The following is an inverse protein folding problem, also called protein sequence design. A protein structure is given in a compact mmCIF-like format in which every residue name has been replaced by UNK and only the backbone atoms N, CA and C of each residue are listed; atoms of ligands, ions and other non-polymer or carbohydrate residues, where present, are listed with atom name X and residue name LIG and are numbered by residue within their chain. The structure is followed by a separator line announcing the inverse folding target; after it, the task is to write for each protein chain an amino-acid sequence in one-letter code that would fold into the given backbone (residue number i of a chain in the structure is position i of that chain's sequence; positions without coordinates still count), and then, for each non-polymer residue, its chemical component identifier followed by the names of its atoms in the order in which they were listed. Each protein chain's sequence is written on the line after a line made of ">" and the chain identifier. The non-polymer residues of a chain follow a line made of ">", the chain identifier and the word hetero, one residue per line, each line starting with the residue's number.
data_IF_336070909183
#
_entry.id   IF_336070909183
#
_cell.length_a   1.000
_cell.length_b   1.000
_cell.length_c   1.000
_cell.angle_alpha   90.00
_cell.angle_beta   90.00
_cell.angle_gamma   90.00
#
_symmetry.space_group_name_H-M   'P 1'
#
loop_
_entity.id
_entity.type
_entity.pdbx_description
1 polymer ?
#
# COMPACT_ATOMS: atom_id res chain seq x y z
N UNK A 1 20.47 -22.63 -11.69
CA UNK A 1 19.77 -21.35 -11.19
C UNK A 1 19.51 -22.20 -9.88
N UNK A 2 19.78 -22.29 -8.80
CA UNK A 2 19.62 -23.32 -7.76
C UNK A 2 18.50 -22.37 -6.25
N UNK A 3 17.12 -22.59 -6.89
CA UNK A 3 16.00 -22.09 -6.50
C UNK A 3 15.95 -22.74 -4.78
N UNK A 4 16.66 -23.99 -4.71
CA UNK A 4 17.42 -24.24 -2.84
C UNK A 4 18.29 -23.56 -2.79
N UNK A 5 18.73 -22.78 -3.06
CA UNK A 5 19.53 -21.70 -2.22
C UNK A 5 19.04 -20.66 -2.00
N UNK A 6 17.91 -20.03 -3.11
CA UNK A 6 16.88 -18.76 -3.21
C UNK A 6 15.76 -19.24 -1.93
N UNK A 7 15.56 -20.23 -1.43
CA UNK A 7 13.90 -20.75 -0.99
C UNK A 7 15.05 -20.64 1.02
N UNK A 8 16.54 -21.04 0.88
CA UNK A 8 16.92 -20.94 2.58
C UNK A 8 17.45 -19.88 2.46
N UNK A 9 18.39 -18.89 1.90
CA UNK A 9 18.09 -17.07 1.73
C UNK A 9 16.62 -17.03 2.48
N UNK A 10 15.36 -16.95 1.30
CA UNK A 10 14.11 -16.52 2.19
C UNK A 10 13.80 -17.19 3.71
N UNK A 11 14.15 -18.63 3.72
CA UNK A 11 13.53 -18.99 4.92
C UNK A 11 14.81 -18.49 6.28
N UNK A 12 15.76 -18.62 6.41
CA UNK A 12 17.00 -17.50 6.97
C UNK A 12 16.94 -16.25 7.29
N UNK A 13 16.07 -15.44 6.60
CA UNK A 13 15.59 -14.11 6.51
C UNK A 13 13.82 -14.23 7.30
N UNK A 14 13.08 -15.32 7.10
CA UNK A 14 12.04 -15.12 8.34
C UNK A 14 12.44 -15.81 9.44
N UNK A 15 14.09 -16.95 9.55
CA UNK A 15 14.16 -17.16 11.31
C UNK A 15 14.78 -15.66 11.37
N UNK A 16 15.19 -14.80 11.22
CA UNK A 16 15.67 -13.25 11.09
C UNK A 16 14.46 -12.33 11.36
N UNK A 17 12.95 -13.04 11.76
CA UNK A 17 12.11 -11.91 11.85
C UNK A 17 11.66 -10.91 10.81
N UNK A 18 12.24 -11.10 9.97
CA UNK A 18 11.92 -10.45 8.53
C UNK A 18 10.30 -10.56 8.26
N UNK A 19 10.02 -8.97 7.71
CA UNK A 19 8.32 -8.95 7.38
C UNK A 19 7.83 -10.10 6.41
N UNK A 20 6.80 -10.02 5.95
CA UNK A 20 5.85 -10.50 4.31
C UNK A 20 6.21 -9.67 3.60
N UNK A 21 6.50 -8.44 3.75
CA UNK A 21 7.18 -7.20 3.02
C UNK A 21 8.13 -7.23 2.31
N UNK A 22 8.95 -7.41 3.61
CA UNK A 22 10.71 -7.54 2.98
C UNK A 22 10.89 -8.36 2.52
N UNK A 23 10.61 -9.94 2.85
CA UNK A 23 10.76 -10.71 2.31
C UNK A 23 10.03 -11.01 0.70
N UNK A 24 8.78 -10.57 0.06
CA UNK A 24 8.40 -10.61 -1.16
C UNK A 24 9.47 -9.22 -1.58
N UNK A 25 9.93 -8.08 -1.13
CA UNK A 25 10.91 -7.46 -1.98
C UNK A 25 11.67 -7.90 -2.05
N UNK A 26 13.07 -8.79 -1.39
CA UNK A 26 13.76 -9.42 -1.48
C UNK A 26 13.41 -10.36 -2.55
N UNK A 27 12.29 -11.37 -3.19
CA UNK A 27 12.26 -12.09 -3.99
C UNK A 27 11.84 -11.29 -4.98
N UNK A 28 11.10 -10.21 -5.17
CA UNK A 28 11.18 -9.58 -6.20
C UNK A 28 12.51 -8.96 -7.21
N UNK A 29 13.59 -8.17 -5.84
CA UNK A 29 14.46 -7.78 -6.55
C UNK A 29 15.40 -9.54 -6.94
N UNK A 30 15.47 -10.43 -6.31
CA UNK A 30 16.21 -11.54 -6.94
C UNK A 30 15.16 -11.72 -8.57
N UNK A 31 13.97 -11.63 -8.70
CA UNK A 31 13.49 -11.72 -10.01
C UNK A 31 13.57 -11.08 -10.89
N UNK A 32 13.83 -10.06 -10.36
CA UNK A 32 14.17 -8.68 -11.45
C UNK A 32 15.74 -8.52 -11.34
N UNK A 33 16.69 -9.41 -11.28
CA UNK A 33 17.89 -9.67 -11.38
C UNK A 33 18.09 -10.47 -12.25
N UNK A 34 17.63 -11.75 -12.48
CA UNK A 34 17.63 -12.70 -12.92
C UNK A 34 16.93 -12.38 -14.24
N UNK A 35 15.58 -11.63 -14.42
CA UNK A 35 15.49 -11.36 -15.64
C UNK A 35 16.00 -9.96 -16.43
N UNK A 36 16.57 -9.03 -15.79
CA UNK A 36 17.01 -8.00 -16.51
C UNK A 36 18.68 -8.05 -16.70
N UNK A 37 19.29 -8.79 -15.85
CA UNK A 37 20.83 -8.85 -15.87
C UNK A 37 21.15 -9.77 -16.57
N UNK A 38 20.71 -11.03 -15.67
CA UNK A 38 21.32 -12.26 -16.55
C UNK A 38 20.65 -12.66 -17.78
N UNK A 39 19.24 -12.20 -17.95
CA UNK A 39 18.30 -12.20 -19.49
C UNK A 39 18.26 -13.73 -19.59
N UNK A 40 17.97 -14.61 -18.47
CA UNK A 40 17.47 -15.73 -18.42
C UNK A 40 16.12 -15.82 -18.46
N UNK A 41 15.16 -16.30 -19.18
CA UNK A 41 13.66 -16.05 -19.10
C UNK A 41 12.63 -17.43 -18.73
N UNK A 42 14.02 -17.93 -17.52
CA UNK A 42 13.12 -19.20 -16.91
C UNK A 42 12.62 -18.47 -15.90
N UNK A 43 11.22 -19.64 -15.96
CA UNK A 43 10.11 -18.82 -14.95
C UNK A 43 10.16 -19.07 -13.23
N UNK A 44 11.04 -18.52 -12.30
CA UNK A 44 10.76 -18.48 -10.89
C UNK A 44 9.78 -18.41 -10.38
N UNK A 45 9.14 -19.91 -10.04
CA UNK A 45 7.92 -19.88 -9.17
C UNK A 45 7.97 -20.07 -7.97
N UNK A 46 8.28 -19.22 -7.45
CA UNK A 46 8.34 -19.26 -5.73
C UNK A 46 6.99 -18.01 -5.68
N UNK A 47 6.24 -18.89 -5.45
CA UNK A 47 5.09 -18.38 -4.33
C UNK A 47 5.65 -16.76 -3.47
N UNK A 48 4.87 -15.83 -3.56
CA UNK A 48 4.80 -14.76 -2.42
C UNK A 48 4.14 -14.71 -1.24
N UNK A 49 4.62 -14.46 0.04
CA UNK A 49 4.14 -15.08 0.96
C UNK A 49 2.75 -13.77 1.28
N UNK A 50 1.09 -14.03 1.68
CA UNK A 50 0.65 -13.84 1.69
C UNK A 50 0.30 -12.57 2.47
N UNK A 51 0.25 -11.37 2.52
CA UNK A 51 0.48 -10.44 3.80
C UNK A 51 -0.84 -10.16 4.21
N UNK A 52 -0.89 -10.13 5.38
CA UNK A 52 -2.04 -9.82 6.30
C UNK A 52 -2.46 -8.68 5.79
N UNK A 53 -3.63 -8.35 5.84
CA UNK A 53 -4.27 -7.47 5.29
C UNK A 53 -5.19 -6.57 6.39
N UNK A 54 -4.21 -5.26 6.77
CA UNK A 54 -4.81 -4.65 8.03
C UNK A 54 -6.47 -3.86 7.63
N UNK A 55 -7.23 -4.14 8.67
CA UNK A 55 -8.70 -3.22 8.16
C UNK A 55 -8.06 -1.65 8.48
N UNK A 56 -8.23 -1.18 7.53
CA UNK A 56 -8.01 0.72 7.29
C UNK A 56 -8.88 1.45 8.45
N UNK A 57 -8.30 1.86 9.31
CA UNK A 57 -8.66 2.35 10.24
C UNK A 57 -9.42 3.86 10.28
N UNK A 58 -10.70 3.88 9.96
CA UNK A 58 -11.49 5.21 8.97
C UNK A 58 -11.99 5.64 10.08
N UNK A 59 -11.43 6.91 9.95
CA UNK A 59 -11.70 8.14 11.15
C UNK A 59 -13.36 8.11 10.68
N UNK A 60 -14.72 8.60 11.98
CA UNK A 60 -15.79 9.17 12.14
C UNK A 60 -15.84 10.56 11.13
N UNK A 61 -16.99 11.06 10.61
CA UNK A 61 -17.41 12.15 9.74
C UNK A 61 -16.86 13.04 11.11
N UNK A 62 -17.20 12.85 12.52
CA UNK A 62 -16.96 14.26 13.56
C UNK A 62 -15.25 14.51 13.61
N UNK A 63 -14.95 13.07 13.86
CA UNK A 63 -13.30 13.28 13.88
C UNK A 63 -12.16 14.14 12.60
N UNK A 64 -13.11 14.04 11.68
CA UNK A 64 -12.52 14.77 10.40
C UNK A 64 -13.29 15.86 10.15
N UNK A 65 -14.21 16.29 10.44
CA UNK A 65 -14.93 18.21 10.94
C UNK A 65 -14.03 18.55 12.05
N UNK A 66 -13.72 17.79 12.76
CA UNK A 66 -12.95 18.53 14.21
C UNK A 66 -11.25 19.08 13.52
N UNK A 67 -10.79 18.05 12.66
CA UNK A 67 -9.41 18.23 11.82
C UNK A 67 -9.31 19.10 10.67
N UNK A 68 -10.73 19.53 9.78
CA UNK A 68 -11.21 20.15 9.45
C UNK A 68 -11.50 21.67 9.92
N UNK A 69 -11.75 21.94 11.10
CA UNK A 69 -12.38 22.56 11.16
C UNK A 69 -10.75 23.42 12.41
N UNK A 70 -10.00 22.54 13.15
CA UNK A 70 -8.36 23.08 13.49
C UNK A 70 -7.46 23.24 12.50
N UNK A 71 -7.91 23.38 11.23
CA UNK A 71 -6.75 24.02 10.25
C UNK A 71 -7.35 25.03 9.71
N UNK A 72 -6.04 26.25 10.17
CA UNK A 72 -6.21 27.57 9.81
C UNK A 72 -6.77 28.25 8.70
N UNK A 73 -5.45 27.38 7.61
CA UNK A 73 -5.29 27.32 5.94
C UNK A 73 -6.45 27.01 5.23
N UNK A 74 -6.70 27.90 4.33
CA UNK A 74 -8.23 27.06 3.39
C UNK A 74 -7.27 26.96 2.33
N UNK A 75 -6.54 25.95 2.50
CA UNK A 75 -5.99 25.52 0.84
C UNK A 75 -5.77 24.37 1.41
N UNK A 76 -5.16 24.04 2.92
CA UNK A 76 -4.97 22.68 3.51
C UNK A 76 -6.37 22.25 3.58
N UNK A 77 -7.22 22.90 4.39
CA UNK A 77 -8.57 22.78 4.17
C UNK A 77 -9.67 21.72 3.28
N UNK A 78 -9.29 22.46 1.68
CA UNK A 78 -9.58 22.24 0.52
C UNK A 78 -8.70 20.97 0.54
N UNK A 79 -7.45 20.39 0.53
CA UNK A 79 -7.24 19.67 0.08
C UNK A 79 -7.77 18.18 1.30
N UNK A 80 -7.27 18.57 2.76
CA UNK A 80 -8.13 17.48 3.36
C UNK A 80 -9.60 16.97 2.89
N UNK A 81 -9.87 18.08 2.51
CA UNK A 81 -11.68 17.75 2.22
C UNK A 81 -11.84 16.95 1.00
N UNK A 82 -10.64 17.51 -0.30
CA UNK A 82 -10.66 15.92 -0.94
C UNK A 82 -10.33 14.82 -1.26
N UNK A 83 -9.10 14.74 -0.12
CA UNK A 83 -8.63 13.81 0.00
C UNK A 83 -9.36 12.69 0.74
N UNK A 84 -10.28 13.15 1.72
CA UNK A 84 -11.29 12.46 2.26
C UNK A 84 -12.77 12.06 1.33
N UNK A 85 -13.09 12.80 0.63
CA UNK A 85 -13.68 12.27 -0.49
C UNK A 85 -13.58 11.31 -1.50
N UNK A 86 -12.56 11.44 -1.77
CA UNK A 86 -11.77 10.57 -3.06
C UNK A 86 -11.43 8.82 -2.38
N UNK A 87 -11.01 9.16 -1.15
CA UNK A 87 -10.81 8.03 -0.54
C UNK A 87 -12.33 7.25 0.10
N UNK A 88 -13.48 7.69 0.47
CA UNK A 88 -14.79 7.21 0.77
C UNK A 88 -15.38 7.00 -0.58
N UNK A 89 -15.27 7.53 -1.82
CA UNK A 89 -15.66 7.47 -3.13
C UNK A 89 -15.30 5.99 -3.71
N UNK A 90 -13.83 5.72 -3.29
CA UNK A 90 -13.06 4.47 -3.91
C UNK A 90 -13.77 3.41 -3.40
N UNK A 91 -14.21 2.92 -2.29
CA UNK A 91 -14.70 2.04 -1.65
C UNK A 91 -16.44 1.78 -1.15
N UNK A 92 -16.90 3.34 -1.59
CA UNK A 92 -18.59 3.13 -1.50
C UNK A 92 -19.38 4.26 -2.67
N UNK A 93 -18.93 3.38 -3.93
CA UNK A 93 -19.75 4.32 -5.20
C UNK A 93 -20.12 5.79 -5.09
N UNK A 94 -20.77 6.79 -6.45
CA UNK A 94 -20.63 7.77 -6.62
C UNK A 94 -21.94 9.02 -6.06
N UNK A 95 -21.48 9.26 -4.54
CA UNK A 95 -22.34 10.60 -4.64
C UNK A 95 -22.51 12.04 -4.73
N UNK A 96 -23.09 12.44 -5.72
CA UNK A 96 -22.55 13.68 -6.44
C UNK A 96 -22.77 14.41 -5.27
N UNK A 97 -21.08 16.02 -6.24
CA UNK A 97 -20.65 16.62 -5.58
C UNK A 97 -21.77 18.04 -5.44
N UNK A 98 -21.77 18.09 -4.25
CA UNK A 98 -22.75 18.97 -3.46
C UNK A 98 -21.86 19.81 -2.80
N UNK A 99 -20.73 20.89 -3.38
CA UNK A 99 -20.17 21.95 -2.83
C UNK A 99 -21.31 22.84 -3.16
N UNK A 100 -22.49 23.53 -2.00
CA UNK A 100 -22.68 24.49 -2.07
C UNK A 100 -20.98 25.52 -1.54
N UNK A 101 -21.10 26.14 -2.34
CA UNK A 101 -20.01 27.30 -2.30
C UNK A 101 -21.03 28.45 -1.64
N UNK A 102 -21.28 28.72 -0.28
CA UNK A 102 -21.84 29.88 0.17
C UNK A 102 -20.93 30.99 0.37
N UNK A 103 -20.66 31.61 -0.90
CA UNK A 103 -20.37 33.04 -1.03
C UNK A 103 -21.26 34.30 -1.82
#
# INVERSE_FOLDING_TARGET
>A
MDIENIKDFLLQKQKDGASAQTRNLFLNAIKFFYRNVIKTNQKIDIRSAKRKKKLPVILSRNEIEKVIKATKNTKHKLLLSLAYRVKATAIYTPIPLFIKINK
#
